data_IF_591650519746
#
_entry.id   IF_591650519746
#
_cell.length_a   1.000
_cell.length_b   1.000
_cell.length_c   1.000
_cell.angle_alpha   90.00
_cell.angle_beta   90.00
_cell.angle_gamma   90.00
#
_symmetry.space_group_name_H-M   'P 1'
#
loop_
_entity.id
_entity.type
_entity.pdbx_description
1 polymer ?
#
# COMPACT_ATOMS: atom_id res chain seq x y z
N UNK A 1 -9.92 29.58 -20.66
CA UNK A 1 -9.90 28.78 -22.61
C UNK A 1 -8.87 29.02 -22.51
N UNK A 2 -7.75 30.25 -22.81
CA UNK A 2 -6.71 31.19 -23.66
C UNK A 2 -5.68 30.32 -22.70
N UNK A 3 -5.70 30.29 -20.73
CA UNK A 3 -4.43 30.01 -20.22
C UNK A 3 -4.35 28.13 -20.36
N UNK A 4 -5.13 27.18 -20.48
CA UNK A 4 -5.27 26.33 -21.03
C UNK A 4 -4.75 26.02 -22.34
N UNK A 5 -5.12 26.34 -23.74
CA UNK A 5 -4.72 26.63 -24.54
C UNK A 5 -3.15 27.05 -24.53
N UNK A 6 -2.23 27.92 -23.90
CA UNK A 6 -1.47 28.15 -23.71
C UNK A 6 -0.59 27.11 -22.98
N UNK A 7 -0.71 26.43 -21.66
CA UNK A 7 -0.47 25.45 -21.00
C UNK A 7 -0.18 24.47 -21.84
N UNK A 8 -0.89 23.75 -23.15
CA UNK A 8 -1.10 22.84 -23.59
C UNK A 8 -0.07 23.19 -24.90
N UNK A 9 0.46 24.33 -24.83
CA UNK A 9 1.30 24.46 -26.24
C UNK A 9 3.01 24.37 -25.03
N UNK A 10 2.51 24.70 -24.38
CA UNK A 10 4.14 25.11 -22.82
C UNK A 10 4.35 23.62 -23.17
N UNK A 11 3.86 22.69 -22.37
CA UNK A 11 3.56 21.07 -22.23
C UNK A 11 4.59 20.59 -23.72
N UNK A 12 3.32 20.51 -25.07
CA UNK A 12 4.19 20.01 -26.08
C UNK A 12 5.38 20.37 -26.13
N UNK A 13 5.73 21.89 -26.12
CA UNK A 13 7.05 21.95 -26.30
C UNK A 13 8.15 21.88 -25.34
N UNK A 14 8.22 21.62 -23.63
CA UNK A 14 8.76 20.85 -22.81
C UNK A 14 8.32 19.68 -22.61
N UNK A 15 7.35 18.66 -23.32
CA UNK A 15 8.08 17.34 -23.76
C UNK A 15 9.07 17.20 -24.24
N UNK A 16 8.52 17.53 -25.74
CA UNK A 16 9.81 17.88 -26.54
C UNK A 16 11.35 17.61 -26.28
N UNK A 17 11.61 18.35 -25.08
CA UNK A 17 12.71 18.75 -25.25
C UNK A 17 13.30 17.67 -23.61
N UNK A 18 12.50 17.18 -22.97
CA UNK A 18 12.51 16.50 -22.39
C UNK A 18 12.73 14.91 -23.04
N UNK A 19 12.15 14.60 -23.96
CA UNK A 19 12.31 13.83 -24.96
C UNK A 19 13.72 13.76 -25.29
N UNK A 20 14.09 14.91 -26.02
CA UNK A 20 15.25 15.03 -26.49
C UNK A 20 16.38 14.43 -25.55
N UNK A 21 16.46 15.11 -24.45
CA UNK A 21 17.02 14.58 -22.93
C UNK A 21 16.73 13.05 -22.40
N UNK A 22 15.97 12.50 -22.92
CA UNK A 22 15.81 10.74 -22.52
C UNK A 22 15.63 10.49 -20.88
N UNK A 23 14.81 12.04 -20.65
CA UNK A 23 14.14 12.36 -18.89
C UNK A 23 12.45 12.17 -19.27
N UNK A 24 11.91 12.34 -17.87
CA UNK A 24 10.36 12.38 -17.75
C UNK A 24 10.48 13.73 -17.01
N UNK A 25 9.46 14.23 -16.46
CA UNK A 25 8.79 15.17 -15.68
C UNK A 25 8.50 14.19 -14.35
N UNK A 26 9.07 14.60 -13.10
CA UNK A 26 9.20 14.35 -11.85
C UNK A 26 7.74 15.44 -11.38
N UNK A 27 8.01 16.52 -11.15
CA UNK A 27 7.48 17.97 -11.19
C UNK A 27 7.20 19.01 -12.12
N UNK A 28 6.00 19.85 -12.53
CA UNK A 28 6.08 20.58 -13.09
C UNK A 28 5.53 21.50 -12.53
N UNK A 29 6.00 22.92 -12.45
CA UNK A 29 5.08 24.14 -12.21
C UNK A 29 4.99 25.21 -13.16
N UNK A 30 3.91 26.05 -13.57
CA UNK A 30 3.61 27.29 -14.09
C UNK A 30 3.35 28.12 -13.46
N UNK A 31 4.16 29.10 -14.14
CA UNK A 31 4.18 30.57 -13.34
C UNK A 31 3.41 31.55 -14.39
N UNK A 32 2.55 32.00 -13.52
CA UNK A 32 1.57 33.40 -14.27
C UNK A 32 2.00 34.97 -13.73
N UNK A 33 2.64 35.88 -15.00
CA UNK A 33 3.46 36.94 -14.70
C UNK A 33 2.04 37.83 -15.11
N UNK A 34 1.57 38.10 -14.16
CA UNK A 34 0.39 39.35 -14.54
C UNK A 34 0.67 40.72 -14.49
N UNK A 35 -0.25 41.39 -15.88
CA UNK A 35 0.28 42.99 -15.97
C UNK A 35 0.49 44.34 -14.74
N UNK A 36 -0.09 43.31 -13.87
CA UNK A 36 -0.10 44.25 -12.50
C UNK A 36 1.49 43.68 -11.39
N UNK A 37 1.81 42.91 -12.05
CA UNK A 37 3.69 42.69 -11.67
C UNK A 37 3.32 41.64 -10.06
N UNK A 38 2.04 41.06 -10.19
CA UNK A 38 1.81 39.46 -9.53
C UNK A 38 2.59 38.42 -10.19
N UNK A 39 2.94 37.42 -9.58
CA UNK A 39 2.80 36.29 -9.79
C UNK A 39 2.26 34.98 -9.42
N UNK A 40 1.40 34.50 -9.94
CA UNK A 40 0.49 33.22 -9.63
C UNK A 40 1.28 31.27 -10.06
N UNK A 41 1.03 31.04 -9.50
CA UNK A 41 1.58 29.58 -9.36
C UNK A 41 1.14 28.59 -9.17
N UNK A 42 1.37 27.42 -9.71
CA UNK A 42 0.87 26.10 -9.37
C UNK A 42 1.55 25.12 -10.21
N UNK A 43 1.70 23.99 -9.18
CA UNK A 43 2.41 22.35 -9.30
C UNK A 43 2.03 21.33 -9.75
N UNK A 44 1.82 20.75 -10.19
CA UNK A 44 1.74 19.23 -10.26
C UNK A 44 2.91 18.20 -10.65
N UNK A 45 2.56 16.83 -9.43
CA UNK A 45 3.77 16.39 -9.38
C UNK A 45 2.80 14.79 -10.14
N UNK A 46 4.14 14.17 -10.71
CA UNK A 46 3.83 13.09 -10.93
C UNK A 46 4.72 11.45 -10.15
N UNK A 47 4.38 10.66 -10.13
CA UNK A 47 4.15 8.95 -9.65
C UNK A 47 5.43 8.30 -10.11
N UNK A 48 5.44 8.72 -11.56
CA UNK A 48 6.53 7.89 -12.87
C UNK A 48 7.23 9.39 -13.32
N UNK A 49 7.90 8.96 -14.01
CA UNK A 49 8.53 10.09 -15.20
C UNK A 49 7.93 9.86 -16.60
N UNK A 50 7.16 11.19 -16.40
CA UNK A 50 6.03 11.42 -17.47
C UNK A 50 6.19 12.89 -18.83
N UNK A 51 6.27 12.25 -19.59
CA UNK A 51 6.42 12.89 -21.01
C UNK A 51 5.23 13.30 -21.87
N UNK A 52 3.98 12.86 -21.58
CA UNK A 52 2.38 12.39 -22.24
C UNK A 52 2.34 13.88 -22.13
N UNK A 53 2.16 14.83 -23.26
CA UNK A 53 0.81 16.50 -23.03
C UNK A 53 0.04 15.68 -22.66
N UNK A 54 -0.80 14.99 -23.18
CA UNK A 54 -2.33 14.91 -23.13
C UNK A 54 -2.61 14.19 -20.86
N UNK A 55 -1.51 13.29 -20.81
CA UNK A 55 -2.01 13.14 -19.55
C UNK A 55 -1.80 14.39 -18.59
N UNK A 56 -0.23 15.15 -18.62
CA UNK A 56 0.29 16.30 -17.74
C UNK A 56 -0.78 17.32 -17.93
N UNK A 57 -1.64 17.47 -18.63
CA UNK A 57 -2.19 18.76 -19.26
C UNK A 57 -3.98 18.24 -18.35
N UNK A 58 -4.18 16.71 -18.08
CA UNK A 58 -5.31 16.35 -17.28
C UNK A 58 -5.17 16.79 -15.71
N UNK A 59 -4.06 16.58 -15.31
CA UNK A 59 -2.97 16.98 -13.92
C UNK A 59 -3.30 18.63 -13.96
N UNK A 60 -3.19 19.22 -15.00
CA UNK A 60 -2.88 20.98 -14.72
C UNK A 60 -4.59 21.48 -14.66
N UNK A 61 -5.61 20.41 -15.55
CA UNK A 61 -7.11 21.00 -15.72
C UNK A 61 -7.76 21.12 -14.39
N UNK A 62 -7.03 20.00 -13.41
CA UNK A 62 -7.44 20.20 -12.01
C UNK A 62 -7.33 21.39 -11.51
N UNK A 63 -6.41 21.95 -11.72
CA UNK A 63 -5.33 22.85 -10.66
C UNK A 63 -5.08 24.56 -11.35
N UNK A 64 -5.76 24.50 -12.96
CA UNK A 64 -5.64 26.03 -13.65
C UNK A 64 -6.90 26.61 -13.05
N UNK A 65 -8.20 25.81 -12.49
CA UNK A 65 -8.96 26.57 -11.91
C UNK A 65 -8.91 27.36 -11.26
N UNK A 66 -7.48 27.39 -10.07
CA UNK A 66 -7.44 27.75 -9.09
C UNK A 66 -6.44 29.44 -9.32
N UNK A 67 -6.08 29.30 -10.74
CA UNK A 67 -5.19 31.04 -11.00
C UNK A 67 -6.33 32.09 -11.74
N UNK A 68 -5.90 33.03 -10.89
CA UNK A 68 -6.97 34.26 -11.27
C UNK A 68 -5.65 35.11 -12.26
N UNK A 69 -6.46 35.00 -13.65
CA UNK A 69 -5.63 36.21 -14.42
C UNK A 69 -5.64 37.38 -13.93
N UNK A 70 -6.81 37.87 -13.61
CA UNK A 70 -7.05 39.41 -12.94
C UNK A 70 -6.96 40.26 -14.29
N UNK A 71 -6.07 41.17 -13.93
CA UNK A 71 -6.12 42.23 -15.49
C UNK A 71 -5.58 41.66 -16.47
N UNK A 72 -4.79 40.16 -16.83
CA UNK A 72 -3.98 39.77 -17.76
C UNK A 72 -2.90 38.95 -17.55
N UNK A 73 -2.50 38.13 -18.38
CA UNK A 73 -1.13 37.68 -18.39
C UNK A 73 -0.41 37.91 -19.47
N UNK A 74 0.81 38.36 -19.03
CA UNK A 74 1.69 39.27 -19.83
C UNK A 74 2.56 38.19 -20.07
N UNK A 75 3.13 37.17 -19.14
CA UNK A 75 4.26 35.92 -19.60
C UNK A 75 3.51 34.66 -18.94
N UNK A 76 3.36 33.43 -19.14
CA UNK A 76 3.71 32.03 -18.94
C UNK A 76 5.19 31.40 -18.84
N UNK A 77 5.64 30.54 -17.91
CA UNK A 77 6.63 30.31 -17.65
C UNK A 77 6.13 28.48 -17.32
N UNK A 78 6.35 28.17 -17.89
CA UNK A 78 6.59 26.39 -17.52
C UNK A 78 7.74 25.50 -17.22
N UNK A 79 7.73 25.14 -16.16
CA UNK A 79 8.79 24.30 -16.02
C UNK A 79 9.27 22.84 -15.08
N UNK A 80 10.23 22.03 -15.51
CA UNK A 80 9.95 20.98 -14.74
C UNK A 80 11.10 21.01 -13.87
N UNK A 81 11.06 21.43 -12.57
CA UNK A 81 12.19 21.83 -11.29
C UNK A 81 12.98 20.23 -11.16
N UNK A 82 11.87 18.71 -11.35
CA UNK A 82 12.46 17.70 -10.99
C UNK A 82 12.16 16.89 -11.99
N UNK A 83 13.22 16.24 -12.74
CA UNK A 83 13.20 15.36 -13.94
C UNK A 83 14.04 13.76 -13.41
N UNK A 84 13.66 12.76 -13.75
CA UNK A 84 13.67 11.38 -13.94
C UNK A 84 14.48 11.09 -14.76
N UNK A 85 15.18 10.05 -15.26
CA UNK A 85 15.54 8.94 -16.41
C UNK A 85 14.26 8.25 -16.73
N UNK A 86 14.08 8.70 -18.26
CA UNK A 86 13.02 8.00 -19.10
C UNK A 86 13.36 6.50 -19.63
N UNK A 87 13.76 5.26 -18.87
CA UNK A 87 13.49 4.39 -19.41
C UNK A 87 12.64 3.84 -20.09
N UNK A 88 12.68 3.85 -21.73
CA UNK A 88 10.77 3.52 -22.45
C UNK A 88 10.83 2.14 -22.15
N UNK A 89 9.46 2.37 -21.17
CA UNK A 89 8.93 1.19 -21.11
C UNK A 89 8.21 0.06 -22.42
N UNK A 90 8.57 -1.27 -23.13
CA UNK A 90 8.40 -1.73 -23.63
C UNK A 90 6.94 -1.83 -23.43
N UNK A 91 5.97 -1.29 -24.33
CA UNK A 91 4.57 -2.25 -24.18
C UNK A 91 4.87 -3.76 -24.76
N UNK A 92 4.62 -4.16 -23.59
CA UNK A 92 4.22 -6.06 -23.85
C UNK A 92 3.32 -5.98 -25.65
N UNK A 93 3.95 -7.14 -26.03
CA UNK A 93 2.97 -7.49 -27.11
C UNK A 93 2.00 -8.09 -26.16
N UNK A 94 0.65 -7.67 -26.91
CA UNK A 94 -0.68 -8.40 -26.25
C UNK A 94 -0.56 -9.93 -27.11
N UNK A 95 -0.58 -10.52 -25.54
CA UNK A 95 -1.24 -11.82 -25.46
C UNK A 95 -2.64 -11.99 -25.91
N UNK A 96 -3.33 -12.69 -26.84
CA UNK A 96 -4.72 -12.85 -26.69
C UNK A 96 -5.20 -13.23 -25.72
N UNK A 97 -6.10 -12.25 -24.76
CA UNK A 97 -6.71 -12.40 -23.78
C UNK A 97 -6.20 -11.98 -22.68
N UNK A 98 -5.30 -11.40 -22.55
CA UNK A 98 -4.93 -10.48 -21.01
C UNK A 98 -4.55 -9.42 -21.08
N UNK A 99 -5.55 -8.74 -20.14
CA UNK A 99 -4.96 -6.99 -20.63
C UNK A 99 -3.40 -7.14 -20.01
N UNK A 100 -2.88 -6.11 -20.97
CA UNK A 100 -1.18 -5.88 -20.67
C UNK A 100 -1.10 -5.45 -18.87
N UNK A 101 -0.47 -6.23 -18.23
CA UNK A 101 -0.50 -5.56 -17.09
C UNK A 101 -0.04 -4.14 -17.01
N UNK A 102 1.07 -3.84 -18.36
CA UNK A 102 1.14 -2.38 -18.05
C UNK A 102 0.27 -1.55 -18.22
N UNK A 103 -0.95 -2.01 -18.92
CA UNK A 103 -2.31 -0.63 -19.30
C UNK A 103 -3.28 -1.08 -17.67
N UNK A 104 -3.02 -1.80 -16.76
CA UNK A 104 -3.47 -1.45 -15.46
C UNK A 104 -3.06 -0.90 -15.17
N UNK A 105 -1.29 -1.17 -15.01
CA UNK A 105 -0.42 -0.46 -13.79
C UNK A 105 -0.56 1.11 -14.26
N UNK A 106 -0.59 1.49 -15.61
CA UNK A 106 -1.10 2.95 -15.95
C UNK A 106 -1.97 3.80 -15.04
N UNK A 107 -3.41 2.82 -15.37
CA UNK A 107 -4.51 3.19 -14.61
C UNK A 107 -4.25 3.77 -13.25
N UNK A 108 -3.39 3.08 -12.73
CA UNK A 108 -3.51 3.30 -11.32
C UNK A 108 -2.09 3.93 -10.74
N UNK A 109 -1.41 4.22 -11.79
CA UNK A 109 -0.40 5.03 -11.40
C UNK A 109 -1.09 7.17 -11.75
N UNK A 110 -1.91 6.65 -12.98
CA UNK A 110 -2.95 7.81 -12.95
C UNK A 110 -4.01 8.33 -12.06
N UNK A 111 -4.59 7.40 -11.59
CA UNK A 111 -5.32 8.19 -10.43
C UNK A 111 -4.21 8.30 -8.67
N UNK A 112 -2.94 7.40 -8.33
CA UNK A 112 -2.20 7.92 -7.94
C UNK A 112 -1.65 9.44 -7.91
N UNK A 113 -1.89 9.81 -8.57
CA UNK A 113 -1.17 11.34 -8.96
C UNK A 113 -2.39 12.18 -9.02
N UNK A 114 -3.79 11.84 -9.56
CA UNK A 114 -4.75 12.70 -9.12
C UNK A 114 -4.87 12.54 -7.55
N UNK A 115 -5.13 11.63 -6.83
CA UNK A 115 -4.78 11.32 -5.68
C UNK A 115 -4.53 12.27 -4.76
N UNK A 116 -2.53 12.38 -5.46
CA UNK A 116 -1.72 13.19 -4.68
C UNK A 116 -1.65 14.32 -4.86
N UNK A 117 -2.60 14.57 -5.76
CA UNK A 117 -3.11 16.51 -6.32
C UNK A 117 -3.96 16.79 -5.11
N UNK A 118 -5.11 15.96 -4.77
CA UNK A 118 -5.93 16.30 -4.47
C UNK A 118 -5.74 16.05 -2.73
N UNK A 119 -4.65 15.06 -2.43
CA UNK A 119 -4.59 14.96 -0.55
C UNK A 119 -3.40 15.36 -0.39
N UNK A 120 -2.71 15.43 -1.09
CA UNK A 120 -1.31 15.61 -0.64
C UNK A 120 -0.30 14.18 -0.98
N UNK A 121 1.18 14.12 -1.62
CA UNK A 121 1.90 13.66 -2.10
C UNK A 121 2.21 12.73 -0.43
N UNK A 122 2.01 13.23 0.32
CA UNK A 122 2.38 12.30 1.78
C UNK A 122 0.99 11.60 2.45
N UNK A 123 -0.13 11.56 1.58
CA UNK A 123 -1.49 10.94 2.07
C UNK A 123 -1.69 10.15 1.29
N UNK A 124 -0.96 9.44 0.19
CA UNK A 124 -0.99 9.03 -1.09
C UNK A 124 -0.13 7.62 -0.50
N UNK A 125 -0.22 6.23 -0.87
CA UNK A 125 0.73 5.52 -0.35
C UNK A 125 1.07 3.98 -1.13
N UNK A 126 1.58 3.17 -1.66
CA UNK A 126 1.53 2.24 -1.78
C UNK A 126 2.02 1.06 -0.96
N UNK A 127 1.36 -0.18 -0.57
CA UNK A 127 1.96 -1.21 0.12
C UNK A 127 2.88 -1.74 -0.67
N UNK A 128 3.96 -1.94 0.23
CA UNK A 128 5.17 -2.62 -0.78
C UNK A 128 5.46 -4.23 0.06
N UNK A 129 5.48 -5.33 -0.42
CA UNK A 129 6.26 -6.14 0.08
C UNK A 129 7.21 -6.34 0.98
N UNK A 130 7.39 -6.94 2.20
CA UNK A 130 8.29 -7.05 2.96
C UNK A 130 8.63 -8.08 3.34
N UNK A 131 9.71 -8.94 3.15
CA UNK A 131 10.52 -9.76 3.60
C UNK A 131 10.05 -10.46 5.04
N UNK A 132 9.06 -10.92 5.41
CA UNK A 132 8.83 -11.44 6.73
C UNK A 132 7.34 -11.97 6.73
N UNK A 133 7.60 -13.33 7.66
CA UNK A 133 6.59 -14.43 7.67
C UNK A 133 5.74 -13.92 8.76
N UNK A 134 6.18 -12.67 9.37
CA UNK A 134 4.88 -11.89 10.73
C UNK A 134 4.01 -11.17 9.53
N UNK A 135 2.76 -11.72 10.05
CA UNK A 135 1.33 -11.27 9.28
C UNK A 135 1.40 -9.67 9.33
N UNK A 136 2.19 -9.06 10.26
CA UNK A 136 1.98 -7.68 10.92
C UNK A 136 3.47 -6.79 9.81
N UNK A 137 4.16 -7.30 9.39
CA UNK A 137 5.48 -7.11 8.99
C UNK A 137 5.54 -7.29 7.86
N UNK A 138 4.65 -8.56 6.54
CA UNK A 138 4.56 -8.74 5.44
C UNK A 138 4.91 -7.39 4.75
N UNK A 139 4.11 -6.20 4.97
CA UNK A 139 4.07 -5.34 3.95
C UNK A 139 4.46 -3.73 5.04
N UNK A 140 4.60 -2.87 3.69
CA UNK A 140 4.50 -1.87 4.63
C UNK A 140 4.22 -0.70 3.71
N UNK A 141 3.44 0.63 4.08
CA UNK A 141 3.65 1.95 3.56
C UNK A 141 4.70 2.25 2.66
N UNK A 142 5.17 2.85 1.52
CA UNK A 142 5.90 3.77 1.11
C UNK A 142 5.48 4.20 0.05
N UNK A 143 5.74 5.57 -0.38
CA UNK A 143 5.59 6.50 -1.56
C UNK A 143 4.78 5.77 -2.48
N UNK A 144 3.63 6.67 -3.17
CA UNK A 144 2.67 5.81 -3.93
C UNK A 144 3.53 5.53 -5.21
N UNK A 145 4.78 6.45 -5.62
CA UNK A 145 5.82 6.35 -6.19
C UNK A 145 6.56 5.59 -6.88
N UNK A 146 7.17 4.34 -5.16
CA UNK A 146 8.08 3.44 -4.85
C UNK A 146 7.63 2.09 -6.26
N UNK A 147 8.55 1.86 -6.85
CA UNK A 147 8.60 0.69 -7.85
C UNK A 147 8.39 -0.38 -7.00
N UNK A 148 7.26 -0.95 -7.12
CA UNK A 148 7.17 -2.61 -6.58
C UNK A 148 7.93 -3.23 -7.34
N UNK A 149 9.12 -4.09 -7.14
CA UNK A 149 9.35 -5.25 -7.85
C UNK A 149 8.53 -6.23 -8.08
N UNK A 150 8.75 -6.65 -9.33
CA UNK A 150 7.73 -7.34 -10.23
C UNK A 150 7.40 -8.94 -9.66
N UNK A 151 5.81 -9.23 -9.83
CA UNK A 151 5.86 -10.62 -9.17
C UNK A 151 6.02 -10.76 -7.44
N UNK A 152 6.57 -9.27 -6.78
CA UNK A 152 6.39 -9.63 -5.77
C UNK A 152 5.62 -10.18 -4.84
N UNK A 153 4.46 -9.72 -4.43
CA UNK A 153 2.74 -9.76 -4.23
C UNK A 153 2.66 -11.64 -4.56
N UNK A 154 2.78 -11.64 -6.19
CA UNK A 154 2.58 -13.47 -6.27
C UNK A 154 3.22 -14.27 -5.81
N UNK A 155 5.13 -14.45 -5.31
CA UNK A 155 5.59 -14.99 -5.02
C UNK A 155 5.24 -14.97 -3.10
N UNK A 156 5.01 -13.68 -2.72
CA UNK A 156 4.44 -13.80 -1.20
C UNK A 156 3.37 -14.93 -0.83
N UNK A 157 2.12 -14.36 -1.72
CA UNK A 157 0.80 -15.38 -1.79
C UNK A 157 1.06 -16.94 -1.99
N UNK A 158 2.34 -17.08 -3.27
CA UNK A 158 2.58 -18.49 -3.06
C UNK A 158 3.15 -19.30 -1.97
N UNK A 159 4.23 -18.46 -1.10
CA UNK A 159 4.78 -18.99 0.26
C UNK A 159 3.83 -19.42 1.71
N UNK A 160 2.74 -17.94 1.50
CA UNK A 160 1.96 -17.74 2.64
C UNK A 160 0.62 -18.38 2.98
N UNK A 161 0.26 -18.94 3.12
CA UNK A 161 -1.32 -19.51 3.04
C UNK A 161 -1.77 -18.46 3.15
N UNK A 162 -3.79 -19.02 3.28
CA UNK A 162 -4.87 -17.67 2.90
C UNK A 162 -4.65 -16.69 4.44
N UNK A 163 -4.31 -15.33 3.86
CA UNK A 163 -4.21 -14.25 4.86
C UNK A 163 -5.34 -14.02 5.25
N UNK A 164 -5.99 -13.13 5.80
CA UNK A 164 -7.32 -12.57 6.53
C UNK A 164 -7.21 -11.37 5.67
N UNK A 165 -8.03 -10.94 5.22
CA UNK A 165 -8.29 -9.64 3.98
C UNK A 165 -8.11 -8.79 5.14
N UNK A 166 -8.65 -8.32 6.32
CA UNK A 166 -8.35 -7.20 6.91
C UNK A 166 -7.66 -8.21 8.62
N UNK A 167 -6.87 -7.52 8.55
CA UNK A 167 -5.64 -7.55 10.04
C UNK A 167 -6.35 -6.08 10.78
N UNK A 168 -6.55 -6.94 11.87
CA UNK A 168 -6.31 -5.49 13.10
C UNK A 168 -4.96 -5.56 13.57
N UNK A 169 -4.60 -3.98 13.48
CA UNK A 169 -3.49 -3.40 14.04
C UNK A 169 -3.06 -3.91 15.41
N UNK A 170 -3.41 -3.98 16.38
CA UNK A 170 -3.44 -5.02 17.67
C UNK A 170 -4.27 -5.89 18.19
N UNK A 171 -4.06 -7.33 18.52
CA UNK A 171 -4.69 -8.15 18.23
C UNK A 171 -5.55 -8.18 19.35
N UNK A 172 -7.17 -7.97 19.60
CA UNK A 172 -7.97 -8.19 20.17
C UNK A 172 -8.15 -9.36 21.50
N UNK A 173 -7.87 -9.68 22.57
CA UNK A 173 -8.07 -10.64 23.47
C UNK A 173 -9.52 -11.34 23.60
N UNK A 174 -9.26 -12.86 23.47
CA UNK A 174 -10.84 -13.57 23.12
C UNK A 174 -10.64 -14.19 24.55
N UNK A 175 -11.90 -14.65 25.10
CA UNK A 175 -12.44 -15.65 25.76
C UNK A 175 -11.88 -17.02 25.15
N UNK A 176 -11.62 -18.13 25.24
CA UNK A 176 -12.17 -19.27 24.67
C UNK A 176 -12.22 -20.25 25.36
N UNK A 177 -12.87 -21.31 24.90
CA UNK A 177 -13.43 -22.53 26.00
C UNK A 177 -13.13 -23.14 25.18
N UNK A 178 -11.84 -24.40 25.05
CA UNK A 178 -11.47 -25.23 24.23
C UNK A 178 -11.47 -26.40 25.34
N UNK A 179 -12.20 -27.23 24.97
CA UNK A 179 -11.93 -28.73 25.42
C UNK A 179 -11.29 -29.24 25.69
N UNK A 180 -9.51 -29.17 24.90
CA UNK A 180 -8.51 -29.70 25.09
C UNK A 180 -7.54 -29.03 23.95
N UNK A 181 -6.22 -29.28 24.82
CA UNK A 181 -5.31 -28.66 24.48
C UNK A 181 -4.94 -28.19 22.95
N UNK A 182 -5.01 -28.85 22.27
CA UNK A 182 -4.03 -28.82 20.73
C UNK A 182 -5.79 -28.84 19.51
N UNK A 183 -6.65 -28.94 20.24
CA UNK A 183 -8.08 -28.60 19.15
C UNK A 183 -8.21 -27.13 18.99
N UNK A 184 -8.81 -26.81 17.64
CA UNK A 184 -9.40 -25.52 17.96
C UNK A 184 -10.40 -25.16 18.69
N UNK A 185 -10.97 -23.82 18.98
CA UNK A 185 -11.73 -23.54 19.96
C UNK A 185 -13.34 -23.98 19.38
N UNK A 186 -14.25 -24.82 20.32
CA UNK A 186 -15.50 -24.95 19.84
C UNK A 186 -16.55 -23.36 19.67
N UNK A 187 -16.39 -22.60 20.78
CA UNK A 187 -16.59 -21.12 20.89
C UNK A 187 -15.92 -20.50 21.29
N UNK A 188 -16.04 -18.79 21.25
CA UNK A 188 -14.85 -17.90 21.44
C UNK A 188 -15.72 -16.56 21.99
N UNK A 189 -15.48 -15.78 22.94
CA UNK A 189 -16.36 -14.76 23.14
C UNK A 189 -15.29 -13.54 22.68
N UNK A 190 -16.08 -12.15 21.80
CA UNK A 190 -15.75 -11.00 21.26
C UNK A 190 -15.81 -10.35 21.54
N UNK A 191 -15.87 -8.86 22.48
CA UNK A 191 -16.31 -8.06 22.62
C UNK A 191 -18.36 -8.39 23.05
N UNK A 192 -18.31 -9.36 23.97
CA UNK A 192 -19.54 -9.54 24.58
C UNK A 192 -20.23 -10.53 24.16
N UNK A 193 -20.21 -11.04 22.41
CA UNK A 193 -20.71 -11.86 21.66
C UNK A 193 -19.98 -13.07 21.59
N UNK A 194 -20.58 -14.13 21.69
CA UNK A 194 -20.35 -15.67 22.20
C UNK A 194 -20.53 -16.08 20.09
N UNK A 195 -19.48 -16.59 19.79
CA UNK A 195 -19.42 -16.66 18.26
C UNK A 195 -19.26 -18.61 18.42
N UNK A 196 -19.99 -19.44 18.24
CA UNK A 196 -19.72 -20.50 17.91
C UNK A 196 -19.20 -21.08 16.70
N UNK A 197 -18.14 -22.09 16.52
CA UNK A 197 -17.02 -22.47 15.66
C UNK A 197 -17.60 -23.52 15.24
N UNK A 198 -18.14 -23.28 13.45
CA UNK A 198 -18.74 -24.51 12.55
C UNK A 198 -17.50 -25.01 12.07
N UNK A 199 -16.20 -24.38 11.62
CA UNK A 199 -15.49 -24.68 10.94
C UNK A 199 -14.05 -24.24 11.59
N UNK A 200 -13.12 -25.13 11.33
CA UNK A 200 -11.42 -24.70 12.12
C UNK A 200 -10.24 -25.49 11.20
N UNK A 201 -9.30 -24.33 11.03
CA UNK A 201 -8.40 -25.04 9.87
C UNK A 201 -7.54 -24.44 10.57
N UNK A 202 -6.00 -25.16 10.34
CA UNK A 202 -5.11 -25.00 11.27
C UNK A 202 -4.27 -25.95 12.08
N UNK A 203 -3.06 -25.78 12.62
CA UNK A 203 -2.47 -24.61 13.18
C UNK A 203 -1.70 -24.59 12.14
N UNK A 204 -1.73 -23.33 11.79
CA UNK A 204 -0.92 -22.17 11.13
C UNK A 204 0.56 -22.17 12.51
N UNK A 205 1.80 -22.65 12.48
CA UNK A 205 2.51 -22.01 13.13
C UNK A 205 3.65 -21.07 13.00
N UNK A 206 3.55 -19.67 13.32
CA UNK A 206 4.44 -18.65 12.86
C UNK A 206 5.34 -18.53 14.35
N UNK A 207 6.88 -18.65 13.95
CA UNK A 207 7.47 -18.04 15.13
C UNK A 207 8.10 -16.60 14.94
N UNK A 208 8.32 -15.93 15.92
CA UNK A 208 9.15 -14.74 15.50
C UNK A 208 10.17 -14.67 14.61
N UNK A 209 11.12 -13.96 14.41
CA UNK A 209 11.78 -13.77 13.01
C UNK A 209 13.46 -13.49 14.30
N UNK A 210 13.72 -15.00 14.42
CA UNK A 210 15.28 -15.12 14.64
C UNK A 210 16.65 -14.30 14.16
N UNK A 211 16.31 -14.23 13.24
CA UNK A 211 17.21 -12.97 12.69
C UNK A 211 17.29 -11.78 13.28
N UNK A 212 16.37 -11.37 13.75
CA UNK A 212 15.80 -9.73 13.74
C UNK A 212 16.51 -9.57 15.47
N UNK A 213 17.16 -8.22 15.37
CA UNK A 213 17.71 -8.09 16.77
C UNK A 213 16.10 -7.37 17.34
N UNK A 214 16.43 -7.89 18.93
CA UNK A 214 15.04 -7.29 19.56
C UNK A 214 15.35 -5.97 20.28
N UNK A 215 14.27 -5.37 20.76
CA UNK A 215 14.18 -3.67 21.21
C UNK A 215 15.29 -3.48 21.72
N UNK A 216 15.84 -3.98 22.80
CA UNK A 216 16.99 -4.33 23.67
C UNK A 216 18.42 -4.41 22.78
N UNK A 217 18.66 -4.34 21.38
CA UNK A 217 19.68 -4.69 20.73
C UNK A 217 20.26 -6.26 20.65
N UNK A 218 19.71 -6.91 21.96
CA UNK A 218 20.20 -8.73 21.86
C UNK A 218 19.61 -9.46 20.51
N UNK A 219 20.72 -10.27 20.37
CA UNK A 219 19.68 -11.08 19.06
C UNK A 219 19.55 -12.32 20.42
N UNK A 220 18.22 -12.63 20.06
CA UNK A 220 17.66 -14.67 20.63
C UNK A 220 19.02 -15.34 20.77
N UNK A 221 19.32 -15.84 21.60
CA UNK A 221 20.37 -16.76 21.53
C UNK A 221 20.02 -17.83 20.49
N UNK A 222 21.38 -18.34 19.78
CA UNK A 222 21.50 -19.23 18.70
C UNK A 222 20.93 -20.34 19.30
N UNK A 223 20.55 -21.20 20.09
CA UNK A 223 20.41 -22.47 20.96
C UNK A 223 18.90 -22.30 21.61
N UNK A 224 17.86 -21.10 21.38
CA UNK A 224 16.71 -21.39 22.04
C UNK A 224 15.88 -20.69 20.73
N UNK A 225 14.45 -21.96 20.87
CA UNK A 225 13.40 -22.08 20.06
C UNK A 225 12.60 -20.70 20.26
N UNK A 226 12.61 -19.93 19.04
CA UNK A 226 11.96 -18.65 19.40
C UNK A 226 10.10 -18.72 19.74
N UNK A 227 9.79 -17.67 20.45
CA UNK A 227 8.67 -17.96 20.68
C UNK A 227 7.95 -17.94 19.22
N UNK A 228 6.90 -18.66 19.26
CA UNK A 228 5.63 -19.10 18.10
C UNK A 228 4.16 -18.66 18.46
N UNK A 229 3.42 -17.87 17.43
CA UNK A 229 2.55 -18.50 17.39
C UNK A 229 1.16 -19.15 16.56
N UNK A 230 0.66 -20.00 17.30
CA UNK A 230 -0.48 -20.91 16.25
C UNK A 230 -1.65 -20.13 15.75
N UNK A 231 -1.39 -20.12 15.14
CA UNK A 231 -2.70 -19.48 14.21
C UNK A 231 -3.71 -20.54 13.67
N UNK A 232 -5.45 -19.96 13.84
CA UNK A 232 -6.47 -20.83 13.51
C UNK A 232 -7.54 -20.01 12.52
N UNK A 233 -7.75 -20.22 11.27
CA UNK A 233 -9.03 -20.08 10.92
C UNK A 233 -10.14 -20.49 11.02
N UNK A 234 -11.01 -19.66 11.63
CA UNK A 234 -12.37 -20.46 12.43
C UNK A 234 -13.43 -19.85 11.93
N UNK A 235 -14.66 -20.39 11.23
CA UNK A 235 -15.87 -20.12 10.74
C UNK A 235 -17.13 -20.23 11.83
N UNK A 236 -17.76 -18.85 12.01
CA UNK A 236 -18.95 -19.24 12.86
C UNK A 236 -19.94 -19.87 12.14
N UNK A 237 -21.20 -19.99 12.79
CA UNK A 237 -22.55 -20.46 12.61
C UNK A 237 -23.02 -19.39 11.85
N UNK A 238 -23.09 -18.35 12.10
CA UNK A 238 -23.76 -17.11 11.22
C UNK A 238 -22.59 -16.76 10.03
N UNK A 239 -21.93 -17.39 9.99
CA UNK A 239 -21.04 -17.76 8.34
C UNK A 239 -19.82 -16.30 9.02
N UNK A 240 -19.86 -15.78 9.57
CA UNK A 240 -18.32 -14.74 10.04
C UNK A 240 -17.23 -15.61 10.02
N UNK A 241 -16.13 -15.58 9.26
CA UNK A 241 -14.50 -16.26 9.75
C UNK A 241 -13.22 -15.28 10.09
N UNK A 242 -12.95 -15.89 10.81
CA UNK A 242 -12.28 -15.12 11.65
C UNK A 242 -10.60 -15.54 11.94
N UNK A 243 -9.53 -15.25 12.12
CA UNK A 243 -8.51 -15.50 12.45
C UNK A 243 -7.72 -15.52 13.69
N UNK A 244 -7.51 -16.14 14.46
CA UNK A 244 -7.70 -16.57 15.37
C UNK A 244 -5.84 -16.99 15.76
N UNK A 245 -5.28 -16.51 17.03
CA UNK A 245 -3.86 -16.98 17.40
C UNK A 245 -3.67 -17.58 19.05
N UNK A 246 -3.11 -18.89 18.99
CA UNK A 246 -2.62 -18.98 20.86
C UNK A 246 -1.37 -18.82 20.80
N UNK A 247 -1.36 -17.40 21.76
CA UNK A 247 -0.16 -17.03 22.18
C UNK A 247 1.21 -17.95 22.95
N UNK A 248 1.86 -18.72 22.98
CA UNK A 248 2.99 -19.18 22.87
C UNK A 248 2.52 -20.64 23.44
N UNK A 249 2.89 -21.53 24.06
CA UNK A 249 3.12 -23.36 23.78
C UNK A 249 1.19 -23.38 25.19
N UNK A 250 0.42 -24.40 24.89
CA UNK A 250 -0.54 -24.75 25.94
C UNK A 250 0.17 -25.58 27.12
N UNK A 251 0.14 -24.60 28.15
CA UNK A 251 0.81 -24.84 29.79
C UNK A 251 -0.63 -24.82 30.25
N UNK A 252 -0.38 -26.31 31.36
CA UNK A 252 -1.73 -25.83 32.41
C UNK A 252 -0.81 -25.29 33.59
N UNK A 253 -1.42 -24.04 34.09
CA UNK A 253 -1.13 -23.62 35.28
C UNK A 253 -0.98 -24.43 36.52
N UNK A 254 -0.33 -24.21 37.72
CA UNK A 254 -0.38 -25.02 38.70
C UNK A 254 -2.22 -25.08 39.42
N UNK A 255 -2.85 -23.65 39.06
CA UNK A 255 -4.22 -23.67 39.52
C UNK A 255 -5.17 -24.27 38.62
N UNK A 256 -4.40 -25.36 37.59
CA UNK A 256 -5.52 -26.05 36.70
C UNK A 256 -5.87 -25.50 35.29
N UNK A 257 -5.67 -23.75 35.28
CA UNK A 257 -5.98 -23.03 34.34
C UNK A 257 -5.10 -22.94 33.11
N UNK A 258 -5.99 -23.11 31.44
CA UNK A 258 -4.77 -22.76 30.40
C UNK A 258 -3.79 -21.30 30.64
N UNK A 259 -2.69 -21.71 30.46
CA UNK A 259 -1.92 -20.36 30.40
C UNK A 259 -1.69 -19.53 28.89
N UNK A 260 -2.30 -20.41 28.11
CA UNK A 260 -2.39 -19.75 26.68
C UNK A 260 -3.61 -18.79 26.48
N UNK A 261 -3.21 -17.83 25.97
CA UNK A 261 -4.14 -16.39 25.48
C UNK A 261 -4.20 -16.06 23.96
N UNK A 262 -5.60 -16.17 24.19
CA UNK A 262 -6.08 -16.17 22.84
C UNK A 262 -6.03 -14.71 22.31
N UNK A 263 -5.98 -14.68 21.09
CA UNK A 263 -6.26 -13.69 20.45
C UNK A 263 -7.03 -13.13 18.98
N UNK A 264 -7.54 -13.12 18.81
CA UNK A 264 -8.64 -12.68 17.25
C UNK A 264 -7.91 -11.41 16.51
N UNK A 265 -7.07 -11.78 15.51
CA UNK A 265 -5.76 -10.74 14.86
C UNK A 265 -6.81 -10.73 13.38
N UNK A 266 -7.78 -11.21 12.53
CA UNK A 266 -7.90 -10.32 11.76
C UNK A 266 -9.16 -11.52 11.28
N UNK A 267 -9.73 -10.73 10.13
CA UNK A 267 -10.95 -11.43 9.70
C UNK A 267 -10.78 -11.91 8.25
N UNK A 268 -11.45 -12.91 7.84
CA UNK A 268 -11.29 -13.77 6.63
C UNK A 268 -12.63 -13.19 5.86
N UNK A 269 -12.44 -12.85 4.31
CA UNK A 269 -13.58 -13.15 3.44
C UNK A 269 -13.56 -14.77 3.55
#
# INVERSE_FOLDING_TARGET
EDIAAATSRLLAALCGQLEQAGVGARALEIALYRVDGAVDRTSIGTSRPNRDNPRLMKLFEERLGELDPGFGVELMILAAPEVEAFSGTQDTLPESGVLPASLAEDGTIDLADRLALRLGADNVVRLLPRDSHLPERVQAAGPAAAPAADNSWQRLAAFKGPRPTRLLQRPEPINVMAPVPDDPPRHFQWRQHTHRIVRAEGPERLADEWWRLRPDGSRPPANTTPPYRDYYRVEDDDGGRFWLFRDGPYALAANGQPTARWFLHGFCA
#
